data_IF_490425484182
#
_entry.id   IF_490425484182
#
_cell.length_a   1.000
_cell.length_b   1.000
_cell.length_c   1.000
_cell.angle_alpha   90.00
_cell.angle_beta   90.00
_cell.angle_gamma   90.00
#
_symmetry.space_group_name_H-M   'P 1'
#
loop_
_entity.id
_entity.type
_entity.pdbx_description
1 polymer ?
#
# COMPACT_ATOMS: atom_id res chain seq x y z
N UNK A 1 12.61 20.23 -5.63
CA UNK A 1 10.90 20.25 -5.13
C UNK A 1 10.65 18.62 -5.06
N UNK A 2 9.99 18.92 -3.74
CA UNK A 2 9.55 17.09 -3.46
C UNK A 2 7.88 17.29 -3.96
N UNK A 3 7.36 16.15 -4.48
CA UNK A 3 6.29 15.95 -5.55
C UNK A 3 5.71 14.60 -4.92
N UNK A 4 4.28 14.60 -4.34
CA UNK A 4 3.54 13.01 -4.51
C UNK A 4 2.83 12.69 -5.11
N UNK A 5 2.78 11.89 -6.07
CA UNK A 5 1.57 11.59 -7.14
C UNK A 5 0.81 10.50 -6.01
N UNK A 6 -0.46 10.32 -5.53
CA UNK A 6 -0.69 9.58 -4.58
C UNK A 6 -2.47 9.89 -4.89
N UNK A 7 -3.12 8.96 -5.20
CA UNK A 7 -4.75 8.96 -4.77
C UNK A 7 -4.94 8.79 -3.11
N UNK A 8 -6.33 8.34 -2.88
CA UNK A 8 -7.12 8.15 -1.55
C UNK A 8 -5.86 7.18 -0.22
N UNK A 9 -5.32 7.78 0.81
CA UNK A 9 -4.45 7.24 1.68
C UNK A 9 -5.09 6.09 2.19
N UNK A 10 -4.75 4.74 1.41
CA UNK A 10 -4.78 3.50 1.52
C UNK A 10 -3.91 2.77 1.19
N UNK A 11 -3.41 1.61 1.83
CA UNK A 11 -2.41 0.64 1.40
C UNK A 11 -1.27 1.11 0.82
N UNK A 12 -0.91 1.14 -0.43
CA UNK A 12 0.55 1.46 -1.17
C UNK A 12 0.50 3.06 -1.20
N UNK A 13 -0.59 4.35 -1.23
CA UNK A 13 -0.38 5.47 -1.53
C UNK A 13 -0.38 5.72 0.39
N UNK A 14 -0.84 5.16 1.26
CA UNK A 14 -0.69 5.37 2.31
C UNK A 14 1.00 5.52 3.01
N UNK A 15 1.96 4.69 2.35
CA UNK A 15 3.18 4.75 2.93
C UNK A 15 4.04 5.38 3.15
N UNK A 16 4.43 6.44 1.64
CA UNK A 16 5.04 7.93 1.64
C UNK A 16 4.18 8.88 2.12
N UNK A 17 2.77 8.72 1.93
CA UNK A 17 2.12 10.22 2.72
C UNK A 17 2.88 9.79 4.63
N UNK A 18 2.61 8.63 5.15
CA UNK A 18 3.24 9.12 6.37
C UNK A 18 4.69 9.00 6.48
N UNK A 19 4.91 8.70 5.58
CA UNK A 19 6.61 8.73 6.20
C UNK A 19 6.97 10.25 5.80
N UNK A 20 6.60 10.69 4.69
CA UNK A 20 6.88 12.13 4.96
C UNK A 20 6.54 13.30 5.99
N UNK A 21 4.99 13.03 6.49
CA UNK A 21 4.43 13.57 7.61
C UNK A 21 5.04 13.29 8.71
N UNK A 22 5.92 11.89 8.93
CA UNK A 22 6.62 11.86 10.45
C UNK A 22 8.30 12.71 9.60
N UNK A 23 8.52 12.65 8.91
CA UNK A 23 9.37 13.74 8.57
C UNK A 23 9.43 15.26 8.28
N UNK A 24 8.38 15.82 8.86
CA UNK A 24 7.69 16.95 8.46
C UNK A 24 8.26 17.37 7.19
N UNK A 25 8.27 16.80 6.07
CA UNK A 25 8.66 17.23 4.86
C UNK A 25 7.44 18.07 4.04
N UNK A 26 8.03 19.11 3.64
CA UNK A 26 7.13 20.08 2.67
C UNK A 26 7.69 19.71 1.19
N UNK A 27 5.82 19.01 0.77
CA UNK A 27 5.56 18.53 -0.35
C UNK A 27 4.23 18.89 -1.25
N UNK A 28 4.54 18.70 -2.69
CA UNK A 28 3.67 19.12 -3.34
C UNK A 28 2.80 17.46 -3.39
N UNK A 29 1.42 18.01 -3.10
CA UNK A 29 0.15 16.71 -3.69
C UNK A 29 -0.29 16.74 -4.87
N UNK A 30 0.23 16.09 -5.72
CA UNK A 30 -0.31 15.18 -6.92
C UNK A 30 -1.64 14.26 -6.96
N UNK A 31 -2.41 15.03 -6.39
CA UNK A 31 -3.43 13.97 -5.92
C UNK A 31 -4.11 13.73 -7.32
N UNK A 32 -4.43 12.54 -7.89
CA UNK A 32 -5.60 11.76 -8.60
C UNK A 32 -6.52 10.62 -8.53
N UNK A 33 -7.91 10.60 -8.87
CA UNK A 33 -9.01 9.81 -8.87
C UNK A 33 -8.17 8.36 -9.46
N UNK A 34 -7.64 7.17 -8.60
CA UNK A 34 -7.85 5.81 -9.03
C UNK A 34 -8.92 5.20 -9.21
N UNK A 35 -9.80 5.16 -8.88
CA UNK A 35 -11.46 4.74 -9.20
C UNK A 35 -11.35 5.78 -10.87
N UNK A 36 -11.05 6.40 -11.05
CA UNK A 36 -11.94 7.11 -12.41
C UNK A 36 -10.55 6.54 -13.49
N UNK A 37 -9.57 5.31 -13.24
CA UNK A 37 -8.20 4.96 -14.01
C UNK A 37 -7.21 6.10 -14.52
N UNK A 38 -7.34 7.30 -13.79
CA UNK A 38 -6.60 8.67 -14.10
C UNK A 38 -5.11 8.54 -14.00
N UNK A 39 -4.42 7.86 -13.37
CA UNK A 39 -3.15 7.51 -13.17
C UNK A 39 -2.74 7.08 -14.11
N UNK A 40 -2.98 6.11 -15.40
CA UNK A 40 -2.16 5.55 -16.55
C UNK A 40 -1.73 6.79 -17.82
N UNK A 41 -2.25 8.22 -16.93
CA UNK A 41 -2.63 9.08 -17.72
C UNK A 41 -1.23 10.09 -17.46
N UNK A 42 -1.71 9.82 -16.08
CA UNK A 42 -1.11 11.04 -15.08
C UNK A 42 0.23 11.20 -14.58
N UNK A 43 0.46 9.68 -14.01
CA UNK A 43 1.29 9.27 -13.27
C UNK A 43 2.78 9.23 -14.05
N UNK A 44 4.00 10.09 -14.34
CA UNK A 44 5.18 10.01 -14.95
C UNK A 44 5.90 8.54 -14.55
N UNK A 45 6.16 7.59 -15.52
CA UNK A 45 7.26 6.48 -15.98
C UNK A 45 8.13 7.10 -14.96
N UNK A 46 9.14 6.26 -14.04
CA UNK A 46 10.45 6.48 -13.88
C UNK A 46 11.13 5.99 -15.57
N UNK A 47 12.84 6.15 -15.36
CA UNK A 47 13.20 5.69 -16.50
C UNK A 47 13.52 4.23 -16.44
N UNK A 48 13.44 3.74 -15.13
CA UNK A 48 13.45 2.03 -14.89
C UNK A 48 11.75 1.31 -15.21
N UNK A 49 11.46 1.82 -15.26
CA UNK A 49 9.76 1.54 -15.23
C UNK A 49 9.06 1.74 -16.72
N UNK A 50 9.83 2.75 -17.24
CA UNK A 50 9.78 3.08 -18.89
C UNK A 50 11.08 1.98 -19.55
N UNK A 51 12.08 1.74 -19.14
CA UNK A 51 12.82 0.52 -19.72
C UNK A 51 12.37 -0.08 -19.81
N UNK A 52 11.71 -1.09 -18.37
CA UNK A 52 11.81 -2.24 -18.18
C UNK A 52 9.89 -2.79 -18.10
N UNK A 53 9.19 -1.66 -18.77
CA UNK A 53 7.92 -1.78 -18.98
C UNK A 53 7.14 -2.19 -17.86
N UNK A 54 7.34 -1.80 -16.74
CA UNK A 54 6.57 -1.94 -15.26
C UNK A 54 5.26 -0.76 -15.28
N UNK A 55 4.99 -1.55 -14.43
CA UNK A 55 2.72 -0.61 -14.15
C UNK A 55 3.69 0.71 -13.81
N UNK A 56 2.64 1.44 -13.78
CA UNK A 56 3.04 3.21 -13.96
C UNK A 56 1.57 3.91 -12.56
N UNK A 57 1.31 2.93 -11.29
CA UNK A 57 0.24 3.00 -10.97
C UNK A 57 0.43 3.76 -10.03
N UNK A 58 1.36 4.22 -9.77
CA UNK A 58 1.72 4.85 -8.60
C UNK A 58 1.59 4.07 -7.06
N UNK A 59 1.87 4.74 -5.72
CA UNK A 59 2.09 6.05 -5.99
C UNK A 59 3.79 6.25 -6.13
N UNK A 60 3.90 7.71 -6.51
CA UNK A 60 5.67 8.48 -7.11
C UNK A 60 5.51 8.94 -6.40
N UNK A 61 7.15 9.25 -6.44
CA UNK A 61 7.69 10.81 -5.30
C UNK A 61 8.52 11.29 -6.78
N UNK A 62 8.29 12.20 -6.74
CA UNK A 62 9.58 12.55 -7.58
C UNK A 62 10.20 13.89 -6.91
N UNK A 63 11.82 13.85 -6.72
CA UNK A 63 12.37 14.71 -5.97
C UNK A 63 13.43 15.62 -6.62
N UNK A 64 13.59 16.85 -7.19
CA UNK A 64 14.58 17.53 -7.96
C UNK A 64 14.65 16.84 -9.40
N UNK A 65 13.33 16.29 -10.18
CA UNK A 65 13.11 15.79 -10.87
C UNK A 65 13.89 14.06 -11.50
N UNK A 66 14.05 13.35 -9.72
CA UNK A 66 14.72 11.93 -10.12
C UNK A 66 12.69 11.70 -9.52
N UNK A 67 13.02 10.41 -10.17
CA UNK A 67 11.53 9.89 -9.73
C UNK A 67 11.74 8.51 -9.42
N UNK A 68 10.85 8.34 -8.11
CA UNK A 68 10.79 6.89 -7.01
C UNK A 68 9.45 5.99 -7.12
N UNK A 69 9.85 5.04 -7.77
CA UNK A 69 8.32 4.05 -7.53
C UNK A 69 8.40 2.92 -6.37
N UNK A 70 7.41 2.50 -6.30
CA UNK A 70 7.38 1.30 -5.49
C UNK A 70 7.45 1.76 -4.19
N UNK A 71 6.06 1.82 -3.12
CA UNK A 71 5.97 2.08 -1.92
C UNK A 71 7.09 2.11 -1.26
N UNK A 72 7.58 0.67 -0.88
CA UNK A 72 8.74 0.37 0.07
C UNK A 72 9.67 1.47 0.00
N UNK A 73 10.77 1.04 -1.38
CA UNK A 73 11.42 1.93 -1.96
C UNK A 73 11.52 3.32 -1.15
N UNK A 74 10.17 3.67 -1.22
CA UNK A 74 10.61 5.26 -1.36
C UNK A 74 10.43 5.54 0.13
N UNK A 75 9.58 4.69 0.86
CA UNK A 75 9.99 4.49 2.59
C UNK A 75 11.59 4.61 3.14
N UNK A 76 12.01 3.57 1.89
CA UNK A 76 13.56 3.87 2.44
C UNK A 76 14.26 5.38 1.86
N UNK A 77 13.74 5.28 0.89
CA UNK A 77 14.17 6.72 -0.02
C UNK A 77 13.81 8.29 1.00
N UNK A 78 12.93 8.32 1.40
CA UNK A 78 12.43 9.34 2.17
C UNK A 78 12.84 9.13 3.52
N UNK A 79 13.33 8.02 4.44
CA UNK A 79 14.28 7.86 5.62
C UNK A 79 15.36 7.69 5.32
N UNK A 80 16.20 7.65 4.27
CA UNK A 80 17.65 8.18 3.93
C UNK A 80 18.16 9.52 3.00
N UNK A 81 17.31 10.22 2.58
CA UNK A 81 17.52 11.60 2.02
C UNK A 81 16.68 12.65 2.62
N UNK A 82 15.64 12.45 3.63
CA UNK A 82 15.23 13.25 3.99
C UNK A 82 15.45 13.48 5.36
N UNK A 83 15.82 15.18 5.72
CA UNK A 83 15.77 15.29 7.06
C UNK A 83 14.87 14.66 7.98
N UNK A 84 14.89 14.96 9.10
CA UNK A 84 13.60 14.82 10.51
C UNK A 84 14.09 13.68 10.79
N UNK A 85 12.87 13.14 12.25
CA UNK A 85 13.31 12.14 12.67
C UNK A 85 13.76 10.85 11.84
N UNK A 86 14.55 9.99 12.72
CA UNK A 86 15.02 8.55 11.81
C UNK A 86 13.57 7.76 12.09
N UNK A 87 13.76 6.89 10.49
CA UNK A 87 12.58 6.41 10.60
C UNK A 87 13.54 4.56 10.20
N UNK A 88 14.78 4.73 9.93
CA UNK A 88 15.86 3.88 10.03
C UNK A 88 16.27 3.66 11.13
N UNK A 89 17.09 2.65 11.66
CA UNK A 89 17.96 2.82 12.55
C UNK A 89 19.59 2.92 12.19
N UNK A 90 20.50 3.60 12.45
CA UNK A 90 21.61 3.65 12.50
C UNK A 90 22.58 2.25 12.34
N UNK A 91 21.88 1.54 13.24
CA UNK A 91 22.52 0.67 13.10
C UNK A 91 22.26 -0.91 12.14
N UNK A 92 23.38 -1.24 11.20
CA UNK A 92 23.25 -2.07 10.41
C UNK A 92 22.01 -3.13 10.31
N UNK A 93 22.27 -4.46 11.40
CA UNK A 93 21.25 -5.19 12.14
C UNK A 93 19.63 -4.57 11.98
N UNK A 94 19.70 -3.41 12.80
CA UNK A 94 18.07 -3.15 13.14
C UNK A 94 17.26 -2.56 11.66
N UNK A 95 18.16 -1.98 10.93
CA UNK A 95 18.35 -1.53 10.01
C UNK A 95 17.68 -2.97 8.84
N UNK A 96 18.29 -3.80 8.32
CA UNK A 96 18.00 -5.12 8.25
C UNK A 96 16.79 -5.28 8.77
N UNK A 97 16.75 -5.39 10.04
CA UNK A 97 15.37 -6.05 10.20
C UNK A 97 14.10 -5.38 10.10
N UNK A 98 14.57 -4.14 9.74
CA UNK A 98 13.42 -3.08 9.10
C UNK A 98 13.06 -3.92 7.66
N UNK A 99 13.91 -3.54 6.98
CA UNK A 99 13.74 -4.06 5.57
C UNK A 99 13.43 -5.45 5.49
N UNK A 100 13.95 -6.32 6.32
CA UNK A 100 13.20 -8.14 6.15
C UNK A 100 11.59 -7.82 6.51
N UNK A 101 11.64 -6.94 7.45
CA UNK A 101 9.80 -7.40 7.93
C UNK A 101 8.79 -6.31 6.86
N UNK A 102 9.56 -5.38 6.40
CA UNK A 102 8.66 -5.10 4.72
C UNK A 102 8.95 -6.13 3.61
N UNK A 103 9.70 -6.49 3.42
CA UNK A 103 9.99 -7.60 2.07
C UNK A 103 9.08 -9.25 2.67
N UNK A 104 9.02 -9.37 3.42
CA UNK A 104 8.41 -10.30 4.18
C UNK A 104 6.59 -9.94 4.27
N UNK A 105 6.32 -8.55 4.56
CA UNK A 105 4.49 -7.87 4.52
C UNK A 105 4.32 -7.94 3.10
N UNK A 106 5.43 -7.47 2.37
CA UNK A 106 4.85 -7.45 0.73
C UNK A 106 4.57 -8.24 -0.13
N UNK A 107 5.52 -9.32 0.48
CA UNK A 107 5.46 -10.92 0.13
C UNK A 107 3.95 -11.42 0.28
N UNK A 108 3.53 -11.02 1.28
CA UNK A 108 2.69 -11.83 2.02
C UNK A 108 0.99 -11.66 1.61
N UNK A 109 1.44 -10.07 2.05
CA UNK A 109 -0.49 -9.13 2.02
C UNK A 109 -0.33 -7.93 0.58
N UNK A 110 0.91 -7.78 -0.26
CA UNK A 110 0.84 -6.95 -1.32
C UNK A 110 0.10 -7.38 -2.56
N UNK A 111 -0.36 -8.82 -2.48
CA UNK A 111 -1.33 -9.14 -3.46
C UNK A 111 -2.88 -9.43 -2.77
N UNK A 112 -2.81 -10.33 -1.08
CA UNK A 112 -3.94 -10.81 -0.84
C UNK A 112 -4.70 -9.48 -0.37
N UNK A 113 -4.49 -8.62 0.36
CA UNK A 113 -5.00 -7.31 0.91
C UNK A 113 -5.60 -6.71 -0.49
N UNK A 114 -5.09 -5.93 -1.79
CA UNK A 114 -5.72 -4.96 -2.08
C UNK A 114 -6.62 -6.31 -3.23
N UNK A 115 -6.44 -7.20 -3.60
CA UNK A 115 -7.82 -8.44 -3.77
C UNK A 115 -8.95 -8.23 -3.45
N UNK A 116 -8.83 -8.33 -1.66
CA UNK A 116 -10.17 -8.48 -1.12
C UNK A 116 -11.16 -7.33 -0.96
N UNK A 117 -10.04 -6.33 -1.30
CA UNK A 117 -10.66 -5.13 -0.82
C UNK A 117 -11.31 -4.68 -2.10
N UNK A 118 -10.45 -4.39 -3.27
CA UNK A 118 -10.88 -4.19 -4.87
C UNK A 118 -11.86 -5.42 -5.02
N UNK A 119 -12.24 -6.46 -4.72
CA UNK A 119 -13.20 -7.28 -4.84
C UNK A 119 -14.82 -6.33 -4.04
N UNK A 120 -14.29 -6.63 -2.96
CA UNK A 120 -15.77 -5.59 -2.13
C UNK A 120 -16.30 -3.95 -2.73
N UNK A 121 -14.79 -3.35 -2.95
CA UNK A 121 -15.10 -1.64 -3.01
C UNK A 121 -15.03 -1.62 -4.32
N UNK A 122 -13.72 -2.06 -5.31
CA UNK A 122 -13.21 -0.93 -6.21
C UNK A 122 -14.23 -1.61 -7.31
N UNK A 123 -14.45 -2.32 -7.66
CA UNK A 123 -15.05 -3.49 -8.59
C UNK A 123 -16.62 -2.70 -8.85
N UNK A 124 -17.06 -2.45 -8.02
CA UNK A 124 -18.59 -2.28 -8.05
C UNK A 124 -18.56 -0.87 -8.64
N UNK A 125 -17.25 -0.04 -8.40
CA UNK A 125 -17.64 1.49 -8.81
C UNK A 125 -16.93 1.22 -10.54
N UNK A 126 -16.43 0.62 -10.93
CA UNK A 126 -15.54 0.40 -12.05
C UNK A 126 -16.11 -0.14 -12.94
N UNK A 127 -17.12 -1.39 -12.48
CA UNK A 127 -18.09 -2.20 -13.35
C UNK A 127 -19.40 -1.26 -13.85
N UNK A 128 -19.92 -0.22 -12.99
CA UNK A 128 -20.79 0.84 -13.04
C UNK A 128 -20.23 2.27 -14.01
N UNK A 129 -18.81 2.14 -14.46
CA UNK A 129 -18.91 3.11 -15.69
C UNK A 129 -18.86 2.68 -17.56
N UNK A 130 -18.86 3.00 -18.29
CA UNK A 130 -19.03 3.06 -19.46
C UNK A 130 -17.89 2.14 -19.86
N UNK A 131 -17.99 1.13 -20.39
CA UNK A 131 -16.88 -0.11 -20.70
C UNK A 131 -16.26 0.65 -21.90
N UNK A 132 -16.75 1.34 -22.92
CA UNK A 132 -16.02 2.07 -23.86
C UNK A 132 -14.96 2.76 -23.39
N UNK A 133 -14.66 3.76 -22.06
CA UNK A 133 -14.06 4.36 -21.80
C UNK A 133 -13.18 3.76 -20.75
N UNK A 134 -13.44 2.55 -20.17
CA UNK A 134 -13.18 1.72 -19.35
C UNK A 134 -11.20 1.09 -20.29
N UNK A 135 -12.37 -0.23 -21.58
CA UNK A 135 -11.25 -0.44 -22.67
C UNK A 135 -10.49 0.62 -22.89
N UNK A 136 -10.56 2.06 -23.26
CA UNK A 136 -9.39 2.82 -24.06
C UNK A 136 -8.64 3.78 -22.99
N UNK A 137 -9.01 2.82 -22.00
CA UNK A 137 -7.63 3.73 -20.62
C UNK A 137 -6.78 2.86 -20.32
N UNK A 138 -7.26 1.78 -20.50
CA UNK A 138 -6.79 -0.06 -20.37
C UNK A 138 -5.78 -0.59 -21.36
N UNK A 139 -6.49 0.15 -22.45
CA UNK A 139 -5.70 -0.43 -23.80
C UNK A 139 -4.15 -0.09 -23.64
N UNK A 140 -3.29 0.95 -23.24
CA UNK A 140 -2.31 1.02 -22.88
C UNK A 140 -1.52 0.98 -22.03
N UNK A 141 -2.40 -0.12 -20.80
CA UNK A 141 -1.71 -0.56 -20.00
C UNK A 141 -0.61 -2.17 -19.74
N UNK A 142 0.62 -1.91 -19.79
CA UNK A 142 1.70 -2.57 -19.73
C UNK A 142 2.07 -2.92 -18.39
N UNK A 143 2.42 -4.39 -18.15
CA UNK A 143 2.33 -5.30 -18.54
C UNK A 143 1.24 -6.09 -19.04
N UNK A 144 0.93 -6.85 -20.03
CA UNK A 144 -0.39 -7.17 -20.20
C UNK A 144 -1.42 -8.05 -19.64
N UNK A 145 -0.73 -8.62 -18.37
CA UNK A 145 -1.08 -9.19 -17.53
C UNK A 145 -1.88 -8.20 -16.21
N UNK A 146 -1.36 -7.32 -16.21
CA UNK A 146 -1.48 -6.09 -14.88
C UNK A 146 -3.26 -5.52 -15.84
N UNK A 147 -3.15 -5.46 -17.24
CA UNK A 147 -4.42 -4.77 -18.03
C UNK A 147 -5.38 -5.80 -17.58
N UNK A 148 -5.21 -7.33 -17.53
CA UNK A 148 -5.51 -8.04 -17.50
C UNK A 148 -6.44 -8.60 -16.05
N UNK A 149 -5.43 -8.21 -15.13
CA UNK A 149 -5.55 -8.12 -13.60
C UNK A 149 -7.57 -6.99 -13.41
N UNK A 150 -7.17 -5.97 -14.44
CA UNK A 150 -7.93 -4.75 -14.08
C UNK A 150 -9.12 -5.12 -14.66
N UNK A 151 -9.21 -5.77 -15.96
CA UNK A 151 -10.10 -6.17 -16.86
C UNK A 151 -10.69 -7.54 -15.99
N UNK A 152 -10.43 -8.57 -14.94
CA UNK A 152 -10.53 -9.35 -14.05
C UNK A 152 -11.46 -9.04 -13.14
N UNK A 153 -10.98 -8.00 -12.70
CA UNK A 153 -11.58 -7.53 -11.65
C UNK A 153 -12.79 -6.90 -12.20
N UNK A 154 -13.18 -5.36 -13.51
CA UNK A 154 -14.15 -5.12 -13.80
C UNK A 154 -15.48 -6.21 -14.29
N UNK A 155 -14.59 -7.57 -14.92
CA UNK A 155 -15.55 -8.11 -15.56
C UNK A 155 -16.16 -9.26 -14.24
N UNK A 156 -15.66 -8.83 -12.91
CA UNK A 156 -16.35 -10.21 -11.62
C UNK A 156 -15.84 -11.16 -11.74
N UNK A 157 -14.57 -11.93 -12.67
CA UNK A 157 -13.78 -13.01 -12.55
C UNK A 157 -13.50 -13.80 -11.76
N UNK A 158 -13.40 -13.05 -10.56
CA UNK A 158 -12.69 -13.76 -9.47
C UNK A 158 -13.52 -14.54 -8.93
N UNK A 159 -13.42 -15.84 -8.75
CA UNK A 159 -13.90 -16.88 -7.93
C UNK A 159 -14.15 -16.66 -6.28
N UNK A 160 -15.26 -17.19 -5.75
CA UNK A 160 -15.37 -17.52 -4.02
C UNK A 160 -13.83 -18.19 -4.18
N UNK A 161 -13.36 -19.09 -4.96
CA UNK A 161 -12.00 -20.19 -4.15
C UNK A 161 -10.86 -19.17 -3.83
N UNK A 162 -10.94 -17.97 -4.99
CA UNK A 162 -9.73 -17.35 -5.17
C UNK A 162 -10.07 -16.45 -3.69
N UNK A 163 -10.98 -16.10 -3.06
CA UNK A 163 -11.07 -15.19 -1.81
C UNK A 163 -10.93 -15.62 -0.92
N UNK A 164 -11.51 -17.39 -0.75
CA UNK A 164 -11.26 -17.61 0.35
C UNK A 164 -9.94 -18.29 1.02
N UNK A 165 -8.99 -18.77 -0.68
CA UNK A 165 -7.88 -18.69 -0.55
C UNK A 165 -7.13 -17.77 0.03
N UNK A 166 -7.62 -16.52 -0.67
CA UNK A 166 -6.61 -15.25 0.13
C UNK A 166 -7.04 -15.20 1.60
N UNK A 167 -7.93 -15.06 2.23
CA UNK A 167 -8.73 -15.12 3.35
C UNK A 167 -7.84 -16.02 4.37
N UNK A 168 -7.57 -17.43 4.03
CA UNK A 168 -6.71 -18.32 4.05
C UNK A 168 -5.45 -17.88 4.55
N UNK A 169 -4.94 -17.51 3.33
CA UNK A 169 -3.33 -16.88 3.54
C UNK A 169 -3.15 -16.04 4.02
N UNK A 170 -3.65 -15.21 4.55
CA UNK A 170 -3.81 -13.92 5.18
C UNK A 170 -3.78 -14.20 6.53
N UNK A 171 -3.86 -15.77 7.32
CA UNK A 171 -3.92 -15.92 8.73
C UNK A 171 -2.30 -16.23 9.17
N UNK A 172 -1.27 -16.54 8.23
CA UNK A 172 -0.06 -16.69 8.37
C UNK A 172 0.53 -15.09 8.52
N UNK A 173 0.96 -14.01 7.75
CA UNK A 173 1.17 -12.77 8.37
C UNK A 173 0.61 -12.43 9.32
N UNK A 174 -0.71 -12.42 9.90
CA UNK A 174 -1.02 -12.08 10.65
C UNK A 174 -0.83 -12.42 11.87
N UNK A 175 -0.90 -13.93 11.83
CA UNK A 175 -0.54 -14.65 13.09
C UNK A 175 0.93 -14.65 13.67
N UNK A 176 2.38 -14.52 12.65
CA UNK A 176 3.63 -14.06 12.48
C UNK A 176 3.71 -12.27 13.13
N UNK A 177 2.71 -11.85 12.81
CA UNK A 177 2.94 -10.21 13.33
C UNK A 177 2.27 -10.03 14.83
N UNK A 178 1.46 -10.85 15.26
CA UNK A 178 1.00 -11.17 16.49
C UNK A 178 1.53 -11.75 17.29
N UNK A 179 2.56 -12.13 16.63
CA UNK A 179 3.28 -13.27 17.81
C UNK A 179 4.59 -12.29 18.10
N UNK A 180 5.18 -11.95 16.77
CA UNK A 180 6.44 -10.43 17.28
C UNK A 180 6.37 -9.55 18.00
N UNK A 181 4.71 -8.82 18.22
CA UNK A 181 4.63 -7.91 18.90
C UNK A 181 4.25 -8.37 20.46
N UNK A 182 4.47 -10.04 20.82
CA UNK A 182 4.95 -10.48 22.18
C UNK A 182 5.94 -9.44 22.42
N UNK A 183 7.12 -9.40 21.67
CA UNK A 183 8.49 -9.10 22.26
C UNK A 183 9.07 -7.34 22.19
N UNK A 184 7.91 -6.91 21.71
CA UNK A 184 8.23 -5.23 21.80
C UNK A 184 6.99 -4.59 21.06
N UNK A 185 6.57 -3.02 21.45
CA UNK A 185 5.92 -2.31 20.81
C UNK A 185 5.93 -2.02 18.97
N UNK A 186 7.44 -2.21 18.27
CA UNK A 186 7.12 -2.38 17.45
C UNK A 186 7.80 -3.40 16.35
N UNK A 187 7.81 -3.22 15.16
CA UNK A 187 8.24 -4.79 14.54
C UNK A 187 9.68 -5.18 14.11
N UNK A 188 10.58 -3.50 14.19
CA UNK A 188 11.75 -4.01 13.90
C UNK A 188 12.66 -3.80 14.71
N UNK A 189 12.58 -3.64 16.10
CA UNK A 189 13.43 -3.04 17.08
C UNK A 189 12.96 -2.46 18.31
N UNK A 190 13.34 -1.30 19.44
CA UNK A 190 13.05 -0.75 20.12
C UNK A 190 12.25 0.91 19.84
N UNK A 191 12.06 1.17 18.28
CA UNK A 191 12.01 2.42 17.71
C UNK A 191 10.53 2.18 16.59
N UNK A 192 10.04 3.41 16.25
CA UNK A 192 9.22 2.63 15.35
C UNK A 192 10.00 3.23 14.14
N UNK A 193 9.64 2.64 13.15
CA UNK A 193 10.35 2.62 11.44
C UNK A 193 9.80 2.30 10.38
N UNK A 194 9.78 2.36 9.16
CA UNK A 194 9.86 1.66 7.88
C UNK A 194 8.76 0.59 8.10
N UNK A 195 9.23 -0.52 9.02
CA UNK A 195 8.70 -1.53 9.03
C UNK A 195 7.33 -1.41 9.47
N UNK A 196 6.76 -0.44 10.48
CA UNK A 196 5.54 -0.24 11.20
C UNK A 196 4.97 0.54 10.29
N UNK A 197 5.30 1.66 9.28
CA UNK A 197 4.42 2.53 8.21
C UNK A 197 4.11 1.16 7.59
N UNK A 198 5.19 0.29 6.96
CA UNK A 198 4.57 -0.10 5.91
C UNK A 198 3.38 -1.80 6.52
N UNK A 199 3.44 -2.08 7.70
CA UNK A 199 2.89 -2.76 8.14
C UNK A 199 1.56 -2.22 8.23
N UNK A 200 1.68 -1.68 8.96
CA UNK A 200 0.47 -0.40 9.31
C UNK A 200 -0.45 0.10 8.12
N UNK A 201 -0.34 0.50 7.19
CA UNK A 201 -0.70 0.58 5.39
C UNK A 201 -1.54 -0.50 5.15
N UNK A 202 -1.07 -1.52 5.43
CA UNK A 202 -1.74 -2.90 5.03
C UNK A 202 -2.64 -3.62 5.87
N UNK A 203 -2.05 -3.67 6.74
CA UNK A 203 -2.85 -4.41 8.33
C UNK A 203 -3.96 -3.71 8.91
N UNK A 204 -4.30 -2.19 8.38
CA UNK A 204 -5.27 -1.72 9.04
C UNK A 204 -7.03 -1.96 8.24
N UNK A 205 -6.61 -2.09 7.27
CA UNK A 205 -8.07 -2.50 6.19
C UNK A 205 -8.57 -4.00 6.91
N UNK A 206 -7.21 -4.92 7.44
CA UNK A 206 -7.78 -6.37 7.30
C UNK A 206 -9.21 -6.34 8.42
N UNK A 207 -9.30 -5.65 9.20
CA UNK A 207 -10.14 -5.74 10.44
C UNK A 207 -12.02 -5.59 9.65
N UNK A 208 -11.48 -4.59 8.17
CA UNK A 208 -12.82 -4.29 7.64
C UNK A 208 -13.31 -5.61 6.53
N UNK A 209 -12.29 -6.29 5.76
CA UNK A 209 -11.58 -7.08 5.15
C UNK A 209 -12.50 -8.50 5.60
N UNK A 210 -11.71 -8.95 6.69
CA UNK A 210 -11.79 -10.04 7.14
C UNK A 210 -12.02 -10.28 8.96
N UNK A 211 -12.94 -9.33 9.60
CA UNK A 211 -13.32 -8.97 10.44
C UNK A 211 -12.97 -9.85 12.08
N UNK A 212 -13.37 -10.80 11.77
CA UNK A 212 -12.49 -12.89 12.11
C UNK A 212 -11.66 -12.77 12.55
N UNK A 213 -10.68 -12.63 11.67
CA UNK A 213 -8.93 -13.00 11.60
C UNK A 213 -8.38 -11.83 12.37
N UNK A 214 -8.77 -10.41 12.50
CA UNK A 214 -8.28 -9.71 13.15
C UNK A 214 -9.33 -8.90 13.60
N UNK A 215 -9.36 -9.10 15.27
CA UNK A 215 -10.19 -8.34 15.98
C UNK A 215 -9.71 -8.40 17.24
N UNK A 216 -10.08 -7.76 18.43
CA UNK A 216 -9.30 -7.80 20.14
C UNK A 216 -9.51 -8.98 20.56
N UNK A 217 -10.53 -10.30 20.07
CA UNK A 217 -10.12 -11.60 20.72
C UNK A 217 -9.33 -12.51 20.22
N UNK A 218 -8.85 -12.49 19.15
CA UNK A 218 -8.00 -13.28 18.28
C UNK A 218 -6.81 -12.83 17.78
N UNK A 219 -6.68 -11.29 17.67
CA UNK A 219 -5.01 -10.43 17.94
C UNK A 219 -5.33 -9.50 18.31
N UNK A 220 -5.58 -9.48 19.87
CA UNK A 220 -5.25 -8.32 21.01
C UNK A 220 -4.09 -7.43 20.58
N UNK A 221 -2.90 -8.36 20.45
CA UNK A 221 -1.69 -7.20 20.24
C UNK A 221 -1.66 -6.56 19.16
N UNK A 222 -2.07 -6.88 18.00
CA UNK A 222 -2.15 -6.34 16.77
C UNK A 222 -3.02 -5.25 16.29
N UNK A 223 -4.34 -5.24 17.26
CA UNK A 223 -5.34 -4.27 17.44
C UNK A 223 -4.44 -3.28 18.24
N UNK A 224 -3.73 -3.43 19.49
CA UNK A 224 -3.13 -2.46 19.96
C UNK A 224 -2.18 -1.63 19.05
N UNK A 225 -1.59 -2.66 18.80
CA UNK A 225 -0.59 -1.83 18.07
C UNK A 225 -1.22 -0.61 16.69
N UNK A 226 -1.94 -0.98 15.87
CA UNK A 226 -2.81 -0.20 15.01
C UNK A 226 -3.40 0.67 15.71
N UNK A 227 -3.70 0.45 16.50
CA UNK A 227 -4.43 1.78 17.71
C UNK A 227 -3.14 3.51 17.91
N UNK A 228 -2.22 2.11 18.39
CA UNK A 228 -1.13 3.18 18.74
C UNK A 228 -1.05 3.55 17.80
N UNK A 229 -0.52 3.31 16.14
CA UNK A 229 0.38 4.03 15.39
C UNK A 229 -0.91 5.02 14.93
N UNK A 230 -2.50 4.55 14.69
CA UNK A 230 -2.96 5.76 14.29
C UNK A 230 -3.06 6.76 15.00
N UNK A 231 -3.07 6.79 16.38
CA UNK A 231 -2.97 7.20 17.00
C UNK A 231 -1.51 8.71 16.30
N UNK A 232 -0.84 8.61 15.99
CA UNK A 232 -0.02 9.49 15.73
C UNK A 232 0.37 10.71 15.25
N UNK A 233 0.29 11.30 15.40
CA UNK A 233 -0.31 12.67 14.58
C UNK A 233 0.26 12.96 12.70
N UNK A 234 1.02 12.11 12.67
CA UNK A 234 1.80 12.23 11.43
C UNK A 234 0.64 11.46 10.49
N UNK A 235 0.01 10.15 11.12
CA UNK A 235 -0.95 9.51 10.42
C UNK A 235 -2.09 9.51 10.26
N UNK A 236 -2.39 10.71 11.50
CA UNK A 236 -3.90 11.61 11.14
C UNK A 236 -3.78 12.57 9.94
N UNK A 237 -2.79 13.44 10.33
CA UNK A 237 -2.37 13.89 8.80
C UNK A 237 -1.92 13.15 7.64
N UNK A 238 -1.66 12.45 7.39
CA UNK A 238 -1.89 11.78 6.12
C UNK A 238 -3.07 10.91 5.62
N UNK A 239 -3.92 10.67 6.56
CA UNK A 239 -5.17 9.86 6.66
C UNK A 239 -6.24 11.25 6.47
N UNK A 240 -5.88 12.17 6.88
CA UNK A 240 -6.89 13.29 6.68
C UNK A 240 -6.37 14.23 5.04
N UNK A 241 -5.76 13.57 4.12
CA UNK A 241 -5.49 13.94 3.24
C UNK A 241 -7.12 13.47 2.13
N UNK A 242 -7.53 12.59 2.58
CA UNK A 242 -8.45 11.69 1.80
C UNK A 242 -9.75 12.71 1.53
N UNK A 243 -10.17 12.29 0.41
CA UNK A 243 -11.00 13.60 -0.60
C UNK A 243 -12.64 12.45 -0.39
N UNK A 244 -12.87 11.25 0.11
CA UNK A 244 -13.68 10.44 -0.07
C UNK A 244 -14.20 10.86 1.15
N UNK A 245 -13.70 10.98 2.33
CA UNK A 245 -13.57 10.71 4.13
C UNK A 245 -13.89 9.04 4.06
N UNK A 246 -13.44 8.57 3.03
CA UNK A 246 -13.22 6.72 3.55
C UNK A 246 -12.47 6.14 2.72
N UNK A 247 -11.20 6.56 2.72
CA UNK A 247 -9.80 6.14 2.13
C UNK A 247 -9.75 4.45 2.05
N UNK A 248 -10.37 3.81 3.62
CA UNK A 248 -9.75 2.70 3.92
C UNK A 248 -11.10 1.75 2.46
N UNK A 249 -11.48 2.50 1.88
CA UNK A 249 -12.36 1.89 0.72
C UNK A 249 -11.99 1.92 -0.97
N UNK A 250 -10.86 2.45 -0.91
CA UNK A 250 -10.67 2.84 -1.75
C UNK A 250 -9.01 2.12 -2.48
N UNK A 251 -9.07 0.86 -2.91
CA UNK A 251 -7.92 -0.43 -3.49
C UNK A 251 -8.05 -0.24 -5.27
N UNK A 252 -6.47 -0.48 -5.34
CA UNK A 252 -5.77 -0.71 -6.71
C UNK A 252 -5.27 -2.03 -6.63
N UNK A 253 -5.51 -2.59 -7.51
CA UNK A 253 -5.13 -4.25 -7.93
C UNK A 253 -3.28 -4.30 -7.34
N UNK A 254 -3.30 -5.11 -6.36
CA UNK A 254 -1.71 -5.34 -5.91
C UNK A 254 -1.11 -5.72 -6.96
N UNK A 255 0.13 -6.30 -6.50
CA UNK A 255 0.88 -7.76 -7.45
C UNK A 255 0.21 -8.98 -7.86
N UNK A 256 0.54 -9.28 -8.85
CA UNK A 256 -0.11 -10.48 -9.22
C UNK A 256 0.57 -11.98 -8.03
N UNK A 257 -0.58 -12.47 -7.58
CA UNK A 257 -0.30 -13.50 -7.04
C UNK A 257 0.68 -14.54 -7.66
N UNK A 258 0.05 -14.60 -9.68
CA UNK A 258 0.94 -15.64 -9.99
C UNK A 258 2.55 -15.72 -10.39
N UNK A 259 2.69 -14.31 -10.18
CA UNK A 259 4.58 -13.92 -10.39
C UNK A 259 5.22 -14.61 -9.33
N UNK A 260 5.20 -14.91 -7.96
CA UNK A 260 5.86 -15.52 -7.35
C UNK A 260 5.58 -16.93 -6.95
N UNK A 261 4.92 -18.06 -7.92
CA UNK A 261 4.68 -19.27 -7.40
C UNK A 261 3.34 -19.43 -6.82
#
# INVERSE_FOLDING_TARGET
MLELYHSEPNTFFLKPLIALHEKQAAFESRWFDADTLEHFSLVPATEVEAHLHLEREGPLLAHDGTVISNSFFMLEYIADALPGEPLLADDAYDAYRARASGQFLGAHLGSLVPILGCIKYTAPRLSAMDRAIVDAKLAGVEPQERRLSWLALIDGTYTPKILDTARERLKFPVSRVEAQLAAGPWLAGPRYSIADIDAFAMLRVIPDLVPELVNPAATPRLCEYLARIEARPAVRAALAMSRSGKPHQHFVPGVEPSRWG
#
